data_IF_407138155296
#
_entry.id   IF_407138155296
#
_cell.length_a   1.000
_cell.length_b   1.000
_cell.length_c   1.000
_cell.angle_alpha   90.00
_cell.angle_beta   90.00
_cell.angle_gamma   90.00
#
_symmetry.space_group_name_H-M   'P 1'
#
loop_
_entity.id
_entity.type
_entity.pdbx_description
1 polymer ?
#
# COMPACT_ATOMS: atom_id res chain seq x y z
N UNK A 1 -38.59 4.42 -4.05
CA UNK A 1 -37.18 5.00 -3.53
C UNK A 1 -36.28 4.03 -2.90
N UNK A 2 -36.62 3.36 -1.60
CA UNK A 2 -35.81 2.96 -0.57
C UNK A 2 -34.97 1.37 -1.60
N UNK A 3 -35.50 0.72 -2.74
CA UNK A 3 -34.98 -0.35 -3.35
C UNK A 3 -33.53 0.61 -4.31
N UNK A 4 -34.21 1.54 -4.49
CA UNK A 4 -33.05 2.60 -5.65
C UNK A 4 -31.83 2.89 -4.75
N UNK A 5 -32.21 3.66 -3.51
CA UNK A 5 -31.18 4.38 -2.52
C UNK A 5 -30.59 2.83 -2.38
N UNK A 6 -30.10 1.50 -2.01
CA UNK A 6 -30.15 0.66 -1.16
C UNK A 6 -28.80 0.34 -2.57
N UNK A 7 -29.32 0.34 -3.54
CA UNK A 7 -28.53 -0.07 -5.10
C UNK A 7 -27.43 0.89 -5.23
N UNK A 8 -28.00 2.21 -5.46
CA UNK A 8 -27.28 3.34 -5.82
C UNK A 8 -26.22 3.67 -4.56
N UNK A 9 -26.28 3.10 -3.15
CA UNK A 9 -25.65 3.23 -2.38
C UNK A 9 -24.28 2.15 -2.40
N UNK A 10 -24.76 1.15 -2.59
CA UNK A 10 -24.24 -0.31 -3.04
C UNK A 10 -22.89 -0.24 -4.06
N UNK A 11 -23.39 0.88 -4.93
CA UNK A 11 -22.59 0.77 -6.44
C UNK A 11 -21.61 1.92 -6.02
N UNK A 12 -21.87 2.66 -5.40
CA UNK A 12 -20.72 4.01 -4.85
C UNK A 12 -20.24 3.18 -3.79
N UNK A 13 -20.27 2.70 -3.30
CA UNK A 13 -19.06 1.59 -2.59
C UNK A 13 -18.08 1.03 -3.03
N UNK A 14 -18.66 0.05 -4.32
CA UNK A 14 -18.20 -0.73 -5.28
C UNK A 14 -16.82 0.49 -6.16
N UNK A 15 -17.52 1.50 -6.60
CA UNK A 15 -16.80 2.69 -7.45
C UNK A 15 -16.02 2.89 -6.51
N UNK A 16 -15.98 3.09 -5.59
CA UNK A 16 -15.33 4.01 -4.28
C UNK A 16 -13.78 2.80 -3.91
N UNK A 17 -13.78 1.64 -4.15
CA UNK A 17 -13.11 0.69 -3.77
C UNK A 17 -12.28 0.02 -5.39
N UNK A 18 -13.20 0.20 -6.23
CA UNK A 18 -12.22 0.36 -7.85
C UNK A 18 -11.48 1.83 -7.89
N UNK A 19 -11.51 3.13 -7.34
CA UNK A 19 -11.19 4.18 -7.14
C UNK A 19 -9.81 3.67 -6.41
N UNK A 20 -9.48 3.38 -5.55
CA UNK A 20 -8.80 2.56 -4.41
C UNK A 20 -7.78 1.31 -5.25
N UNK A 21 -8.13 0.86 -5.37
CA UNK A 21 -7.49 -0.16 -6.74
C UNK A 21 -6.75 0.46 -7.31
N UNK A 22 -7.39 1.02 -8.11
CA UNK A 22 -6.56 1.90 -9.33
C UNK A 22 -5.44 2.68 -8.92
N UNK A 23 -4.97 2.91 -8.15
CA UNK A 23 -4.20 3.99 -6.97
C UNK A 23 -2.69 2.93 -6.90
N UNK A 24 -2.81 1.78 -7.42
CA UNK A 24 -1.96 0.72 -7.23
C UNK A 24 -0.54 0.76 -7.98
N UNK A 25 0.59 1.61 -7.90
CA UNK A 25 1.89 1.86 -9.00
C UNK A 25 2.99 1.21 -8.43
N UNK A 26 4.38 1.00 -9.21
CA UNK A 26 5.13 0.94 -9.37
C UNK A 26 5.84 1.92 -8.31
N UNK A 27 6.07 2.34 -7.31
CA UNK A 27 7.58 3.16 -6.28
C UNK A 27 8.90 2.65 -7.24
N UNK A 28 9.23 3.59 -7.30
CA UNK A 28 10.48 3.68 -8.40
C UNK A 28 11.78 4.68 -7.30
N UNK A 29 12.94 4.48 -7.24
CA UNK A 29 13.84 5.25 -6.99
C UNK A 29 14.65 5.82 -8.16
N UNK A 30 14.75 7.34 -7.59
CA UNK A 30 15.39 8.17 -8.19
C UNK A 30 17.04 9.16 -7.23
N UNK A 31 17.87 8.88 -8.46
CA UNK A 31 18.98 9.63 -7.50
C UNK A 31 19.04 11.36 -7.96
N UNK A 32 19.39 11.82 -6.68
CA UNK A 32 19.88 13.53 -6.75
C UNK A 32 21.28 13.97 -7.50
N UNK A 33 21.68 12.54 -7.82
CA UNK A 33 23.18 13.19 -8.74
C UNK A 33 24.36 13.52 -6.97
N UNK A 34 25.22 13.73 -6.97
CA UNK A 34 26.27 14.33 -6.23
C UNK A 34 26.14 16.01 -5.72
N UNK A 35 26.18 16.52 -4.51
CA UNK A 35 26.07 17.71 -4.61
C UNK A 35 26.47 17.74 -3.06
N UNK A 36 26.52 19.38 -2.58
CA UNK A 36 26.98 19.73 -1.56
C UNK A 36 25.78 20.01 -0.87
N UNK A 37 25.09 19.61 0.31
CA UNK A 37 24.59 20.45 1.40
C UNK A 37 24.00 21.80 1.15
N UNK A 38 23.42 22.39 0.88
CA UNK A 38 23.31 23.55 1.28
C UNK A 38 22.49 24.12 2.46
N UNK A 39 21.52 23.11 2.74
CA UNK A 39 20.75 23.24 4.28
C UNK A 39 20.46 22.43 4.56
N UNK A 40 20.53 22.00 6.04
CA UNK A 40 20.09 20.94 6.47
C UNK A 40 19.72 21.43 7.84
N UNK A 41 18.61 21.02 7.87
CA UNK A 41 17.66 20.88 9.67
C UNK A 41 17.14 19.98 10.09
N UNK A 42 17.41 20.09 11.09
CA UNK A 42 16.56 18.25 12.09
C UNK A 42 15.47 18.83 13.37
N UNK A 43 15.02 18.11 13.44
CA UNK A 43 13.85 17.78 14.39
C UNK A 43 14.38 16.97 15.03
N UNK A 44 14.76 17.39 16.56
CA UNK A 44 14.70 16.35 17.24
C UNK A 44 13.59 16.02 18.12
N UNK A 45 12.49 16.14 18.27
CA UNK A 45 11.38 15.76 18.32
C UNK A 45 10.46 14.50 17.78
N UNK A 46 10.40 15.09 15.93
CA UNK A 46 9.88 14.29 15.22
C UNK A 46 11.08 12.95 14.17
N UNK A 47 12.27 13.41 14.84
CA UNK A 47 13.43 12.70 14.15
C UNK A 47 13.22 12.86 12.69
N UNK A 48 12.96 13.88 12.23
CA UNK A 48 12.82 14.46 10.84
C UNK A 48 14.13 15.29 10.46
N UNK A 49 14.92 14.54 9.08
CA UNK A 49 16.30 15.59 8.50
C UNK A 49 15.43 16.35 7.35
N UNK A 50 15.43 17.66 7.15
CA UNK A 50 15.24 18.08 6.06
C UNK A 50 16.26 19.13 5.74
N UNK A 51 16.51 18.41 4.37
CA UNK A 51 17.67 19.00 3.60
C UNK A 51 17.52 19.44 1.89
N UNK A 52 18.49 20.37 1.94
CA UNK A 52 18.13 21.15 0.87
C UNK A 52 19.92 20.62 0.09
N UNK A 53 20.10 20.62 -1.15
CA UNK A 53 21.21 20.37 -1.71
C UNK A 53 21.92 21.71 -2.50
N UNK A 54 23.03 21.68 -2.73
CA UNK A 54 23.41 23.19 -3.63
C UNK A 54 23.07 23.28 -4.64
N UNK A 55 22.55 24.11 -5.51
CA UNK A 55 22.36 24.36 -6.94
C UNK A 55 20.73 23.62 -7.23
N UNK A 56 20.64 22.84 -5.88
CA UNK A 56 18.81 22.55 -6.36
C UNK A 56 17.97 23.56 -5.22
N UNK A 57 16.52 23.71 -5.97
CA UNK A 57 15.43 23.97 -5.65
C UNK A 57 14.82 22.97 -4.34
N UNK A 58 15.16 21.27 -4.87
CA UNK A 58 14.43 20.23 -4.50
C UNK A 58 14.74 20.02 -2.95
N UNK A 59 13.97 20.04 -1.72
CA UNK A 59 13.62 19.74 -0.88
C UNK A 59 13.38 18.23 -0.59
N UNK A 60 14.15 17.84 0.11
CA UNK A 60 14.18 15.95 0.75
C UNK A 60 13.89 15.99 2.31
N UNK A 61 13.19 15.00 2.77
CA UNK A 61 12.47 14.65 3.84
C UNK A 61 13.73 13.27 4.20
N UNK A 62 14.07 13.45 5.54
CA UNK A 62 14.74 11.80 5.75
C UNK A 62 14.13 11.63 7.15
N UNK A 63 13.74 10.29 7.29
CA UNK A 63 13.22 9.97 8.60
C UNK A 63 14.37 9.35 9.38
N UNK A 64 15.18 9.99 10.14
CA UNK A 64 16.68 10.11 10.94
C UNK A 64 16.87 8.64 11.12
N UNK A 65 15.78 8.18 12.14
CA UNK A 65 16.12 6.50 12.58
C UNK A 65 15.27 5.78 11.39
N UNK A 66 15.09 5.80 10.36
CA UNK A 66 14.44 4.44 9.55
C UNK A 66 16.06 3.81 8.98
N UNK A 67 16.92 5.10 8.66
CA UNK A 67 18.32 4.55 8.31
C UNK A 67 19.36 3.62 9.00
N UNK A 68 19.90 2.83 8.24
CA UNK A 68 21.06 1.74 9.14
C UNK A 68 22.19 2.43 8.24
N UNK A 69 23.35 2.82 9.25
CA UNK A 69 23.52 2.94 10.72
C UNK A 69 22.51 4.45 11.12
N UNK A 70 21.75 4.73 12.16
CA UNK A 70 20.80 5.88 12.59
C UNK A 70 21.85 6.89 12.04
N UNK A 71 20.94 8.07 11.45
CA UNK A 71 21.44 9.45 11.24
C UNK A 71 20.87 10.27 12.87
N UNK A 72 22.05 11.01 13.08
CA UNK A 72 21.87 11.71 14.52
C UNK A 72 22.04 13.67 14.03
N UNK A 73 21.36 13.56 13.42
CA UNK A 73 20.92 15.52 13.22
C UNK A 73 22.21 15.77 12.17
N UNK A 74 22.23 16.91 12.84
CA UNK A 74 23.82 17.84 12.97
C UNK A 74 24.98 17.33 13.35
N UNK A 75 24.87 15.86 13.58
CA UNK A 75 26.40 15.42 14.46
C UNK A 75 26.41 14.55 13.04
N UNK A 76 25.73 14.11 12.42
CA UNK A 76 25.83 13.15 11.20
C UNK A 76 26.54 13.89 9.90
N UNK A 77 25.28 14.57 9.66
CA UNK A 77 25.09 15.37 8.57
C UNK A 77 25.55 17.01 8.59
N UNK A 78 26.14 17.62 8.07
CA UNK A 78 26.54 18.92 8.20
C UNK A 78 26.98 19.75 6.71
N UNK A 79 26.21 20.79 6.31
CA UNK A 79 26.39 22.08 5.62
C UNK A 79 27.68 22.01 5.28
N UNK A 80 27.56 22.06 3.57
CA UNK A 80 29.26 21.25 2.71
C UNK A 80 29.41 20.23 2.73
N UNK A 81 28.84 19.45 3.29
CA UNK A 81 28.85 17.93 3.21
C UNK A 81 28.63 17.35 1.47
N UNK A 82 29.48 16.31 0.59
CA UNK A 82 29.19 15.84 -0.11
C UNK A 82 28.59 14.93 0.01
N UNK A 83 27.18 14.89 -0.69
CA UNK A 83 26.20 13.86 -0.61
C UNK A 83 25.59 13.53 -1.80
N UNK A 84 24.95 11.92 -1.84
CA UNK A 84 24.12 11.97 -3.09
C UNK A 84 22.84 10.95 -2.70
N UNK A 85 22.01 10.92 -2.89
CA UNK A 85 20.50 10.61 -2.15
C UNK A 85 19.81 9.80 -3.50
N UNK A 86 18.88 8.86 -3.11
CA UNK A 86 18.16 8.12 -3.47
C UNK A 86 17.31 8.26 -2.87
N UNK A 87 16.16 8.68 -3.43
CA UNK A 87 14.70 9.43 -2.81
C UNK A 87 13.62 8.88 -3.96
N UNK A 88 12.20 8.63 -3.40
CA UNK A 88 11.09 8.16 -3.75
C UNK A 88 10.42 9.66 -4.74
N UNK A 89 10.37 10.32 -5.65
CA UNK A 89 9.44 11.24 -6.80
C UNK A 89 8.40 11.03 -6.58
N UNK A 90 7.43 9.74 -6.30
CA UNK A 90 6.40 9.47 -6.23
C UNK A 90 5.56 9.80 -4.82
N UNK A 91 6.19 10.13 -4.00
CA UNK A 91 6.23 10.47 -2.63
C UNK A 91 6.86 11.81 -1.87
N UNK A 92 5.65 12.87 -1.82
CA UNK A 92 6.57 14.40 -1.35
C UNK A 92 5.84 14.28 -0.63
N UNK A 93 6.22 15.39 1.11
CA UNK A 93 5.21 15.43 2.03
C UNK A 93 5.44 17.51 1.66
N UNK A 94 4.19 18.16 1.48
CA UNK A 94 4.06 19.48 2.18
C UNK A 94 4.83 19.84 3.35
N UNK A 95 5.78 20.67 3.83
CA UNK A 95 6.87 21.19 4.43
C UNK A 95 6.33 22.78 4.66
N UNK A 96 6.90 23.52 6.02
CA UNK A 96 6.64 24.53 6.39
C UNK A 96 7.67 24.68 7.58
N UNK A 97 9.25 24.57 7.63
CA UNK A 97 9.76 24.55 8.99
C UNK A 97 10.77 25.65 8.56
N UNK A 98 11.13 26.30 9.80
CA UNK A 98 11.56 27.14 9.97
C UNK A 98 13.44 26.77 11.29
N UNK A 99 14.18 26.97 11.35
CA UNK A 99 15.44 26.69 11.85
C UNK A 99 15.60 28.23 12.85
N UNK A 100 15.91 28.00 14.10
CA UNK A 100 16.40 28.93 15.39
C UNK A 100 17.02 30.50 14.78
N UNK A 101 17.75 30.00 13.53
CA UNK A 101 18.87 31.13 13.23
C UNK A 101 17.99 31.56 11.68
N UNK A 102 17.04 31.39 11.44
CA UNK A 102 16.29 32.19 10.32
C UNK A 102 16.09 31.16 8.69
N UNK A 103 17.13 30.34 8.76
CA UNK A 103 17.02 29.86 7.70
C UNK A 103 15.16 28.89 7.26
N UNK A 104 14.37 29.27 6.27
CA UNK A 104 13.09 28.76 6.01
C UNK A 104 13.07 27.89 4.99
N UNK A 105 12.56 26.43 4.82
CA UNK A 105 11.90 26.04 4.25
C UNK A 105 10.86 25.49 4.13
N UNK A 106 10.18 26.06 2.95
CA UNK A 106 8.75 25.88 2.63
C UNK A 106 8.78 25.39 1.16
N UNK A 107 7.61 24.20 0.64
CA UNK A 107 8.04 23.71 -0.24
C UNK A 107 7.45 21.98 0.17
N UNK A 108 7.35 21.21 -1.38
CA UNK A 108 7.55 19.68 -1.40
C UNK A 108 8.83 19.39 -1.33
N UNK A 109 8.47 18.22 -0.22
CA UNK A 109 10.14 17.53 0.40
C UNK A 109 9.76 15.84 -0.11
N UNK A 110 11.12 15.41 -0.75
CA UNK A 110 10.84 13.92 -1.22
C UNK A 110 10.99 13.33 -0.25
N UNK A 111 10.81 12.14 -0.08
CA UNK A 111 11.28 10.87 0.77
C UNK A 111 12.36 10.36 0.48
N UNK A 112 14.15 10.79 0.88
CA UNK A 112 14.78 10.27 0.98
C UNK A 112 14.97 8.42 1.43
N UNK A 113 15.69 7.90 0.73
CA UNK A 113 15.57 5.86 1.12
C UNK A 113 16.81 5.69 1.39
N UNK A 114 17.86 6.02 0.79
CA UNK A 114 19.50 6.22 0.96
C UNK A 114 20.40 7.32 0.33
N UNK A 115 21.38 7.41 1.04
CA UNK A 115 22.11 8.33 1.10
C UNK A 115 23.74 8.06 1.62
N UNK A 116 24.50 8.44 0.29
CA UNK A 116 25.59 8.35 0.40
C UNK A 116 26.44 9.42 0.85
N UNK A 117 27.57 9.39 2.09
CA UNK A 117 28.65 10.75 2.13
C UNK A 117 29.50 10.28 1.51
N UNK A 118 30.35 11.15 0.47
CA UNK A 118 31.37 10.93 -0.28
C UNK A 118 32.54 12.14 0.50
N UNK A 119 33.91 11.60 0.24
CA UNK A 119 34.86 12.74 0.91
C UNK A 119 35.22 13.73 -0.55
N UNK A 120 36.18 14.42 -0.18
CA UNK A 120 36.36 15.98 -1.11
C UNK A 120 37.09 15.30 -2.49
N UNK A 121 37.38 13.91 -2.63
CA UNK A 121 37.89 12.84 -3.95
C UNK A 121 36.57 12.43 -4.86
N UNK A 122 35.49 12.71 -4.09
CA UNK A 122 34.52 11.75 -4.96
C UNK A 122 34.32 10.66 -4.50
N UNK A 123 34.89 9.94 -3.21
CA UNK A 123 34.51 8.43 -3.02
C UNK A 123 33.90 8.64 -1.59
N UNK A 124 33.13 6.98 -1.56
CA UNK A 124 32.15 7.11 -0.89
C UNK A 124 33.05 6.58 0.49
N UNK A 125 32.64 7.62 1.66
CA UNK A 125 33.15 7.44 3.03
C UNK A 125 32.43 6.22 3.52
N UNK A 126 30.57 6.55 3.53
CA UNK A 126 29.85 5.50 4.53
C UNK A 126 28.08 6.15 3.63
N UNK A 127 27.82 5.24 3.71
CA UNK A 127 26.24 4.68 3.39
C UNK A 127 25.35 4.40 4.54
N UNK A 128 24.07 5.24 4.22
CA UNK A 128 22.98 5.00 4.90
C UNK A 128 21.51 4.38 4.21
N UNK A 129 21.17 3.70 4.72
CA UNK A 129 19.66 2.95 4.25
C UNK A 129 18.76 2.95 4.90
N UNK A 130 17.72 3.25 4.25
CA UNK A 130 16.17 3.64 5.15
C UNK A 130 16.11 1.62 5.20
N UNK A 131 15.06 1.42 6.14
CA UNK A 131 14.48 -0.09 6.21
C UNK A 131 14.01 -0.58 5.29
N UNK A 132 13.13 0.34 4.70
CA UNK A 132 12.28 0.32 3.38
C UNK A 132 13.27 0.18 1.98
N UNK A 133 14.66 0.90 1.74
CA UNK A 133 15.27 0.35 0.97
C UNK A 133 16.22 -0.71 0.95
N UNK A 134 16.50 -1.38 1.81
CA UNK A 134 17.31 -2.49 2.25
C UNK A 134 16.14 -3.54 2.38
N UNK A 135 14.88 -3.48 2.24
CA UNK A 135 13.76 -4.60 1.71
C UNK A 135 13.70 -4.94 0.24
N UNK A 136 13.56 -3.70 -0.31
CA UNK A 136 13.35 -2.98 -1.84
C UNK A 136 14.25 -2.33 -2.34
N UNK A 137 15.78 -2.78 -2.82
CA UNK A 137 16.65 -1.92 -3.39
C UNK A 137 16.51 -1.43 -4.52
N UNK A 138 15.22 -2.53 -5.35
CA UNK A 138 14.86 -1.79 -6.95
C UNK A 138 13.59 -1.31 -6.77
N UNK A 139 13.32 -0.68 -6.07
CA UNK A 139 11.80 -0.35 -5.49
C UNK A 139 10.97 -1.68 -5.34
N UNK A 140 9.13 -1.27 -5.57
CA UNK A 140 8.75 -1.81 -5.03
C UNK A 140 7.33 -1.81 -5.41
N UNK A 141 6.39 -2.69 -5.93
CA UNK A 141 4.76 -2.31 -6.16
C UNK A 141 3.88 -1.87 -5.13
N UNK A 142 3.63 -0.57 -4.79
CA UNK A 142 2.11 -0.50 -4.05
C UNK A 142 0.95 -1.47 -4.22
N UNK A 143 0.38 -1.42 -3.36
CA UNK A 143 -0.87 -2.20 -4.07
C UNK A 143 -2.21 -2.50 -3.30
N UNK A 144 -2.81 -1.66 -3.28
CA UNK A 144 -3.94 -1.18 -3.08
C UNK A 144 -5.16 -1.88 -3.43
N UNK A 145 -5.08 -3.10 -4.33
CA UNK A 145 -6.49 -3.93 -4.47
C UNK A 145 -6.79 -4.85 -3.43
N UNK A 146 -6.03 -5.02 -2.24
CA UNK A 146 -6.55 -6.00 -1.45
C UNK A 146 -7.54 -5.02 -0.81
N UNK A 147 -7.14 -4.09 -0.29
CA UNK A 147 -8.24 -2.36 0.24
C UNK A 147 -8.91 -2.43 -0.33
N UNK A 148 -9.08 -1.77 -1.48
CA UNK A 148 -10.02 -1.46 -3.08
C UNK A 148 -11.01 -2.64 -3.11
N UNK A 149 -10.66 -4.10 -2.88
CA UNK A 149 -11.20 -4.97 -2.57
C UNK A 149 -11.90 -5.67 -2.02
N UNK A 150 -11.71 -5.62 -0.73
CA UNK A 150 -12.72 -5.59 0.19
C UNK A 150 -13.60 -4.40 0.65
N UNK A 151 -13.10 -2.87 0.30
CA UNK A 151 -14.48 -1.97 0.01
C UNK A 151 -15.59 -2.31 -0.81
N UNK A 152 -14.74 -2.73 -2.07
CA UNK A 152 -15.80 -3.35 -3.00
C UNK A 152 -17.12 -4.64 -3.04
N UNK A 153 -16.36 -5.52 -2.22
CA UNK A 153 -17.02 -6.54 -1.63
C UNK A 153 -17.93 -6.23 -0.82
N UNK A 154 -17.89 -4.96 0.29
CA UNK A 154 -18.67 -4.58 1.37
C UNK A 154 -19.66 -4.00 0.73
N UNK A 155 -19.80 -3.11 -0.40
CA UNK A 155 -20.36 -2.48 -1.54
C UNK A 155 -21.60 -3.47 -1.91
N UNK A 156 -21.04 -4.85 -2.57
CA UNK A 156 -21.83 -5.80 -2.96
C UNK A 156 -22.43 -6.84 -1.97
N UNK A 157 -21.94 -6.85 -1.00
CA UNK A 157 -23.02 -7.24 -0.25
C UNK A 157 -24.07 -6.68 0.52
N UNK A 158 -23.99 -4.65 0.71
CA UNK A 158 -25.12 -3.91 0.69
C UNK A 158 -25.98 -4.51 -0.52
N UNK A 159 -25.93 -4.26 -1.85
CA UNK A 159 -26.82 -4.59 -2.52
C UNK A 159 -27.46 -6.20 -2.81
N UNK A 160 -26.84 -7.05 -2.28
CA UNK A 160 -26.89 -8.66 -2.17
C UNK A 160 -28.18 -8.45 -1.36
N UNK A 161 -27.89 -7.91 0.19
CA UNK A 161 -28.75 -7.84 1.24
C UNK A 161 -30.09 -6.95 1.03
N UNK A 162 -29.63 -6.03 0.39
CA UNK A 162 -31.04 -5.49 0.24
C UNK A 162 -31.88 -6.09 -0.70
N UNK A 163 -31.09 -6.37 -2.03
CA UNK A 163 -31.96 -7.28 -2.67
C UNK A 163 -32.83 -8.12 -2.39
N UNK A 164 -32.15 -9.26 -1.30
CA UNK A 164 -32.94 -10.44 -0.65
C UNK A 164 -34.25 -10.06 0.07
N UNK A 165 -34.04 -9.02 1.07
CA UNK A 165 -35.07 -8.56 1.81
C UNK A 165 -36.21 -7.66 0.68
N UNK A 166 -36.24 -7.52 -0.10
CA UNK A 166 -36.85 -6.88 -0.99
C UNK A 166 -37.40 -8.44 -2.27
N UNK A 167 -36.69 -9.11 -2.71
CA UNK A 167 -37.11 -10.34 -3.59
C UNK A 167 -38.38 -10.88 -2.30
N UNK A 168 -38.14 -11.06 -1.44
CA UNK A 168 -38.99 -11.73 -0.17
C UNK A 168 -39.98 -10.62 0.62
N UNK A 169 -40.41 -9.52 0.18
CA UNK A 169 -41.25 -8.91 0.25
C UNK A 169 -42.30 -8.82 -0.95
N UNK A 170 -42.44 -9.33 -2.25
CA UNK A 170 -42.72 -9.47 -3.25
C UNK A 170 -43.74 -10.83 -3.07
N UNK A 171 -43.63 -11.90 -2.69
CA UNK A 171 -44.24 -13.05 -2.84
C UNK A 171 -45.46 -12.83 -1.93
N UNK A 172 -45.24 -12.21 -0.62
CA UNK A 172 -46.66 -11.92 0.38
C UNK A 172 -47.38 -11.04 -0.60
N UNK A 173 -47.80 -10.53 -1.68
CA UNK A 173 -48.86 -9.49 -2.22
C UNK A 173 -49.55 -10.28 -3.35
N UNK A 174 -48.63 -11.86 -3.69
CA UNK A 174 -49.16 -12.15 -4.48
C UNK A 174 -50.05 -13.09 -3.94
N UNK A 175 -49.81 -13.86 -2.99
CA UNK A 175 -50.83 -14.85 -2.13
C UNK A 175 -51.72 -14.45 -1.66
N UNK A 176 -52.16 -12.80 -1.25
CA UNK A 176 -53.07 -11.91 -0.45
C UNK A 176 -53.94 -11.41 -2.04
N UNK A 177 -54.06 -11.60 -3.20
CA UNK A 177 -54.42 -11.29 -4.09
C UNK A 177 -55.72 -12.76 -5.20
N UNK A 178 -54.85 -14.14 -4.15
CA UNK A 178 -55.60 -15.25 -4.78
C UNK A 178 -56.60 -16.33 -3.80
N UNK A 179 -57.34 -15.12 -2.61
CA UNK A 179 -58.15 -15.19 -1.66
C UNK A 179 -59.64 -14.66 -2.95
N UNK A 180 -60.23 -14.79 -3.65
CA UNK A 180 -61.21 -14.45 -4.25
C UNK A 180 -62.38 -15.89 -3.37
N UNK A 181 -63.25 -15.12 -2.54
CA UNK A 181 -64.94 -15.92 -2.16
C UNK A 181 -64.43 -17.26 -1.78
N UNK A 182 -63.83 -17.51 -0.61
CA UNK A 182 -64.38 -18.79 0.28
C UNK A 182 -65.70 -18.36 1.03
N UNK A 183 -67.34 -18.68 0.34
CA UNK A 183 -68.03 -18.41 0.88
C UNK A 183 -68.51 -19.60 1.77
N UNK A 184 -69.05 -19.49 2.69
CA UNK A 184 -70.03 -20.06 3.76
C UNK A 184 -69.90 -21.38 3.70
N UNK A 185 -69.14 -22.08 4.13
CA UNK A 185 -69.15 -23.94 4.20
C UNK A 185 -69.06 -24.36 5.38
N UNK A 186 -69.57 -25.13 5.28
CA UNK A 186 -70.46 -25.54 6.62
C UNK A 186 -69.10 -26.64 7.55
N UNK A 187 -69.03 -26.83 9.24
CA UNK A 187 -68.39 -27.92 9.58
C UNK A 187 -68.90 -29.72 9.21
N UNK A 188 -68.43 -29.86 9.13
CA UNK A 188 -68.35 -31.63 9.68
C UNK A 188 -67.55 -31.74 10.92
N UNK A 189 -68.00 -32.72 11.92
CA UNK A 189 -67.59 -32.90 13.33
C UNK A 189 -66.23 -33.61 13.31
N UNK A 190 -65.45 -33.67 14.31
CA UNK A 190 -64.07 -34.58 14.94
C UNK A 190 -64.87 -36.02 15.20
N UNK A 191 -64.20 -36.98 15.25
CA UNK A 191 -63.98 -38.34 15.43
C UNK A 191 -62.83 -38.95 15.13
N UNK A 192 -61.90 -39.61 15.87
CA UNK A 192 -60.71 -40.28 15.91
C UNK A 192 -59.22 -40.41 16.36
N UNK A 193 -58.95 -40.35 17.04
CA UNK A 193 -57.51 -41.14 17.61
C UNK A 193 -57.65 -42.65 18.05
N UNK A 194 -56.28 -43.09 18.19
CA UNK A 194 -54.72 -43.10 17.79
C UNK A 194 -54.26 -44.17 17.09
N UNK A 195 -53.44 -45.08 17.18
CA UNK A 195 -52.03 -44.57 17.54
C UNK A 195 -50.94 -45.07 16.80
N UNK A 196 -49.55 -45.28 16.82
CA UNK A 196 -48.38 -45.83 17.19
C UNK A 196 -47.92 -45.97 15.94
N UNK A 197 -46.30 -45.63 15.59
CA UNK A 197 -45.06 -46.01 15.21
C UNK A 197 -44.17 -45.35 14.87
N UNK A 198 -43.34 -45.63 16.01
CA UNK A 198 -42.00 -46.51 15.77
C UNK A 198 -41.09 -46.02 14.31
N UNK A 199 -39.80 -44.91 14.59
CA UNK A 199 -38.38 -45.12 14.57
C UNK A 199 -37.77 -44.29 14.94
N UNK A 200 -36.10 -44.43 15.85
CA UNK A 200 -35.40 -43.83 15.87
C UNK A 200 -34.04 -43.56 14.79
N UNK A 201 -33.72 -42.77 14.19
CA UNK A 201 -32.38 -42.85 13.66
C UNK A 201 -31.56 -41.81 14.12
N UNK A 202 -30.85 -42.74 14.86
CA UNK A 202 -28.65 -41.84 15.42
C UNK A 202 -28.09 -42.15 14.17
N UNK A 203 -27.37 -40.47 13.48
CA UNK A 203 -26.33 -40.84 12.99
C UNK A 203 -25.44 -39.85 13.24
N UNK A 204 -24.64 -40.47 14.55
CA UNK A 204 -22.85 -39.49 14.57
C UNK A 204 -21.71 -40.56 14.12
N UNK A 205 -20.73 -40.46 13.78
CA UNK A 205 -20.06 -39.45 13.65
C UNK A 205 -19.06 -39.37 12.94
N UNK A 206 -17.45 -38.47 12.90
CA UNK A 206 -16.05 -39.12 12.34
C UNK A 206 -16.23 -38.28 11.14
N UNK A 207 -15.08 -37.98 10.74
CA UNK A 207 -14.08 -38.54 10.89
C UNK A 207 -12.87 -37.09 10.33
N UNK A 208 -12.06 -36.87 11.23
CA UNK A 208 -10.67 -36.48 11.16
C UNK A 208 -9.46 -36.24 10.11
N UNK A 209 -8.74 -35.24 9.41
CA UNK A 209 -7.44 -35.77 8.69
C UNK A 209 -7.43 -34.32 7.97
N UNK A 210 -6.01 -33.64 8.82
CA UNK A 210 -5.02 -32.94 8.48
C UNK A 210 -4.13 -33.65 7.09
N UNK A 211 -3.56 -33.00 6.19
CA UNK A 211 -2.02 -32.35 6.15
C UNK A 211 -1.87 -31.09 5.77
N UNK A 212 -1.11 -30.16 5.87
CA UNK A 212 0.39 -30.07 6.07
C UNK A 212 1.01 -30.16 4.33
N UNK A 213 0.69 -29.00 3.78
CA UNK A 213 0.67 -28.67 2.25
C UNK A 213 2.66 -28.81 2.83
N UNK A 214 3.53 -29.50 3.02
CA UNK A 214 5.03 -29.40 2.62
C UNK A 214 5.60 -29.34 1.43
N UNK A 215 5.63 -28.29 0.77
CA UNK A 215 6.01 -27.84 -0.58
C UNK A 215 7.74 -27.85 -0.32
N UNK A 216 8.41 -28.59 -1.02
CA UNK A 216 9.53 -28.78 -0.99
C UNK A 216 10.61 -27.51 -1.82
N UNK A 217 11.47 -26.89 -0.94
CA UNK A 217 12.60 -25.74 -1.44
C UNK A 217 13.02 -26.30 -2.90
N UNK A 218 12.71 -25.67 -4.09
CA UNK A 218 12.87 -26.12 -5.28
C UNK A 218 14.39 -24.92 -5.30
N UNK A 219 15.13 -25.75 -5.08
CA UNK A 219 16.68 -25.20 -5.47
C UNK A 219 17.21 -24.94 -6.92
N UNK A 220 17.15 -23.96 -7.65
CA UNK A 220 18.23 -24.08 -8.87
C UNK A 220 19.42 -24.12 -9.15
N UNK A 221 19.87 -24.61 -9.81
CA UNK A 221 21.04 -25.16 -9.97
C UNK A 221 22.39 -23.59 -10.36
N UNK A 222 23.52 -23.89 -10.21
CA UNK A 222 24.38 -22.53 -10.40
C UNK A 222 24.72 -22.05 -11.87
N UNK A 223 24.31 -20.99 -12.49
CA UNK A 223 25.08 -20.49 -13.90
C UNK A 223 26.10 -19.54 -13.41
N UNK A 224 27.13 -19.70 -14.79
CA UNK A 224 28.99 -19.58 -14.43
C UNK A 224 28.77 -17.95 -14.07
N UNK A 225 30.23 -17.65 -13.87
CA UNK A 225 30.94 -16.58 -13.61
C UNK A 225 31.11 -16.23 -15.12
N UNK A 226 30.65 -14.83 -15.42
CA UNK A 226 30.81 -14.01 -16.66
C UNK A 226 31.45 -12.60 -16.49
N UNK A 227 33.10 -12.94 -16.76
CA UNK A 227 33.94 -11.86 -16.29
C UNK A 227 33.96 -11.23 -18.17
N UNK A 228 32.75 -10.15 -17.72
CA UNK A 228 32.96 -9.33 -18.31
C UNK A 228 34.24 -8.16 -18.54
N UNK A 229 35.14 -7.99 -18.88
CA UNK A 229 36.04 -6.98 -18.86
C UNK A 229 35.96 -5.96 -19.80
N UNK A 230 34.88 -4.79 -19.61
CA UNK A 230 34.51 -3.83 -20.90
C UNK A 230 35.52 -2.85 -20.53
N UNK A 231 36.72 -3.19 -21.41
CA UNK A 231 37.87 -2.03 -21.58
C UNK A 231 37.24 -0.56 -22.66
N UNK A 232 36.31 -0.01 -22.14
CA UNK A 232 36.02 1.10 -22.66
C UNK A 232 37.10 2.59 -23.08
N UNK A 233 36.97 2.92 -24.41
CA UNK A 233 37.96 3.95 -24.29
C UNK A 233 37.88 4.88 -23.68
N UNK A 234 39.12 5.86 -23.38
CA UNK A 234 39.42 6.75 -22.87
C UNK A 234 38.86 8.09 -23.38
N UNK A 235 38.12 9.07 -22.63
CA UNK A 235 37.38 10.00 -23.10
C UNK A 235 38.79 11.32 -23.63
N UNK A 236 38.77 11.72 -24.36
CA UNK A 236 39.92 13.09 -24.90
C UNK A 236 39.05 14.28 -24.16
N UNK A 237 40.76 15.04 -23.50
CA UNK A 237 39.86 16.08 -22.85
C UNK A 237 39.22 17.14 -23.74
N UNK A 238 38.62 18.03 -23.47
CA UNK A 238 37.85 19.19 -23.70
C UNK A 238 39.16 20.63 -24.36
N UNK A 239 39.98 20.60 -24.74
CA UNK A 239 41.07 22.20 -24.94
C UNK A 239 40.05 23.35 -24.86
N UNK A 240 40.50 24.21 -23.59
CA UNK A 240 39.03 25.21 -23.79
C UNK A 240 39.85 26.58 -24.18
N UNK A 241 40.16 27.55 -24.32
CA UNK A 241 40.47 28.71 -25.20
C UNK A 241 40.61 29.21 -24.21
N UNK A 242 42.30 29.96 -23.76
CA UNK A 242 43.00 30.81 -23.03
C UNK A 242 42.33 32.09 -23.56
N UNK A 243 41.77 32.75 -22.09
CA UNK A 243 42.12 34.63 -22.21
C UNK A 243 42.53 35.11 -21.08
#
# INVERSE_FOLDING_TARGET
>A
MLRWLICLTGLLVIGLGLIVGWQSHQVTYRSSGRAAIAHYLSDPQTHEGYLQLEGSPTLYLLREQDFAPPIKGTTTLKDLMLVGLLYRPDESTAIDVQARMGTHLVGQAYTVVALTLYDLDGRAIQEFRSTLYRQHPQGFYENDWPLGGAISLLGAVVILAGGIRVWRGQDQRGRRRQQPGQASGSQPTSTGLPPAAWAPALRLPAKAGSPEGRSLGVRPPGGPLGSGRSTGPEPSEPSWPQR
#
